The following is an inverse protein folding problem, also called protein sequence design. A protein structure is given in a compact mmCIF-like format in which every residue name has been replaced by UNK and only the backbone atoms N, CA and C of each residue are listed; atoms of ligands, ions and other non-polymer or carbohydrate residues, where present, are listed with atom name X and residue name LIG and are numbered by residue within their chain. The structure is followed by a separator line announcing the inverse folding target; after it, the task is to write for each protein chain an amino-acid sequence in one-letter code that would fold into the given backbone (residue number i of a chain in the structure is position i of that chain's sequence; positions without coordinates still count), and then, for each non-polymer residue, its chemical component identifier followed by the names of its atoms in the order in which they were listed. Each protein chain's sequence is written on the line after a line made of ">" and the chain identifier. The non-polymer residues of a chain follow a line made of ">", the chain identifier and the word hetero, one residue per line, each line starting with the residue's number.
data_IF_322267127334
#
_entry.id   IF_322267127334
#
_cell.length_a   1.000
_cell.length_b   1.000
_cell.length_c   1.000
_cell.angle_alpha   90.00
_cell.angle_beta   90.00
_cell.angle_gamma   90.00
#
_symmetry.space_group_name_H-M   'P 1'
#
loop_
_entity.id
_entity.type
_entity.pdbx_description
1 polymer ?
#
# COMPACT_ATOMS: atom_id res chain seq x y z
N UNK A 1 -24.30 -29.39 -1.24
CA UNK A 1 -23.83 -28.89 0.13
C UNK A 1 -24.78 -27.45 0.77
N UNK A 2 -25.44 -27.61 1.82
CA UNK A 2 -26.15 -26.68 1.53
C UNK A 2 -25.69 -25.72 2.29
N UNK A 3 -26.25 -24.19 1.97
CA UNK A 3 -25.21 -22.94 2.71
C UNK A 3 -25.05 -23.13 4.77
N UNK A 4 -25.88 -23.69 5.22
CA UNK A 4 -26.01 -24.25 6.55
C UNK A 4 -24.42 -24.95 6.99
N UNK A 5 -24.10 -25.83 6.07
CA UNK A 5 -23.63 -26.95 6.04
C UNK A 5 -21.71 -26.11 5.87
N UNK A 6 -21.99 -25.23 5.36
CA UNK A 6 -20.67 -24.21 5.04
C UNK A 6 -20.12 -23.12 5.73
N UNK A 7 -21.37 -22.69 6.91
CA UNK A 7 -21.32 -21.33 7.49
C UNK A 7 -20.86 -22.69 9.28
N UNK A 8 -21.14 -23.69 9.36
CA UNK A 8 -20.76 -24.45 10.61
C UNK A 8 -19.01 -24.85 10.26
N UNK A 9 -18.41 -24.72 9.30
CA UNK A 9 -17.25 -24.44 9.38
C UNK A 9 -16.47 -23.52 9.75
N UNK A 10 -17.15 -22.52 9.34
CA UNK A 10 -16.02 -21.23 10.08
C UNK A 10 -17.37 -20.63 11.14
N UNK A 11 -17.54 -21.36 12.34
CA UNK A 11 -18.23 -21.44 13.66
C UNK A 11 -19.40 -20.94 13.56
N UNK A 12 -19.99 -21.23 12.78
CA UNK A 12 -21.85 -21.07 12.94
C UNK A 12 -22.05 -19.82 12.32
N UNK A 13 -23.19 -19.96 12.06
CA UNK A 13 -24.09 -18.61 11.32
C UNK A 13 -23.51 -16.89 12.56
N UNK A 14 -24.07 -17.26 13.69
CA UNK A 14 -23.52 -15.80 14.20
C UNK A 14 -21.79 -15.98 13.93
N UNK A 15 -21.02 -16.64 14.46
CA UNK A 15 -19.72 -16.06 14.26
C UNK A 15 -19.23 -15.41 13.03
N UNK A 16 -19.60 -15.99 11.86
CA UNK A 16 -19.33 -15.43 10.30
C UNK A 16 -20.26 -14.09 10.29
N UNK A 17 -21.69 -13.91 11.19
CA UNK A 17 -22.06 -12.63 10.84
C UNK A 17 -21.12 -11.46 11.85
N UNK A 18 -20.45 -11.72 12.47
CA UNK A 18 -19.88 -11.08 13.74
C UNK A 18 -18.53 -10.81 12.80
N UNK A 19 -17.57 -11.87 12.75
CA UNK A 19 -16.65 -11.46 11.59
C UNK A 19 -16.57 -10.72 10.86
N UNK A 20 -18.05 -10.95 9.62
CA UNK A 20 -18.50 -10.25 8.56
C UNK A 20 -18.21 -8.62 8.45
N UNK A 21 -18.63 -8.27 9.88
CA UNK A 21 -19.01 -6.99 10.27
C UNK A 21 -18.18 -6.24 10.85
N UNK A 22 -17.11 -7.16 11.74
CA UNK A 22 -15.99 -6.45 12.10
C UNK A 22 -14.49 -6.19 10.70
N UNK A 23 -14.75 -7.45 9.69
CA UNK A 23 -14.21 -7.09 8.40
C UNK A 23 -14.13 -5.84 7.35
N UNK A 24 -15.74 -5.25 7.29
CA UNK A 24 -16.59 -4.39 6.79
C UNK A 24 -16.32 -3.20 7.49
N UNK A 25 -16.16 -3.62 9.23
CA UNK A 25 -15.36 -1.97 9.73
C UNK A 25 -14.03 -1.93 9.82
N UNK A 26 -13.10 -2.69 9.41
CA UNK A 26 -11.56 -2.85 9.25
C UNK A 26 -11.79 -1.87 7.74
N UNK A 27 -12.37 -2.30 6.72
CA UNK A 27 -12.54 -1.62 5.47
C UNK A 27 -13.21 -0.38 5.57
N UNK A 28 -13.44 0.56 6.20
CA UNK A 28 -14.23 1.45 6.56
C UNK A 28 -13.59 2.68 7.72
N UNK A 29 -12.48 1.82 8.66
CA UNK A 29 -12.01 2.55 9.21
C UNK A 29 -10.73 3.06 8.74
N UNK A 30 -9.95 1.62 8.02
CA UNK A 30 -8.73 2.03 7.63
C UNK A 30 -8.51 2.96 6.47
N UNK A 31 -9.55 3.47 5.85
CA UNK A 31 -8.90 4.35 4.63
C UNK A 31 -9.18 5.97 4.95
N UNK A 32 -10.34 6.24 5.86
CA UNK A 32 -9.80 7.48 5.92
C UNK A 32 -8.55 7.86 7.15
N UNK A 33 -7.99 6.27 7.94
CA UNK A 33 -6.92 6.73 8.53
C UNK A 33 -5.74 7.01 7.64
N UNK A 34 -5.63 5.96 6.34
CA UNK A 34 -4.71 6.73 5.86
C UNK A 34 -4.74 7.82 4.58
N UNK A 35 -5.97 8.42 4.54
CA UNK A 35 -6.19 10.12 4.30
C UNK A 35 -5.70 10.88 4.76
N UNK A 36 -5.04 10.85 6.38
CA UNK A 36 -4.73 11.66 7.60
C UNK A 36 -3.65 11.08 7.50
N UNK A 37 -3.19 9.81 7.93
CA UNK A 37 -1.86 9.53 8.22
C UNK A 37 -0.87 8.97 7.10
N UNK A 38 -0.25 9.45 6.07
CA UNK A 38 0.12 9.04 5.00
C UNK A 38 1.20 9.72 4.32
N UNK A 39 2.38 9.24 3.27
CA UNK A 39 2.60 10.07 2.61
C UNK A 39 2.44 10.97 1.33
N UNK A 40 0.78 10.52 1.64
CA UNK A 40 0.33 11.40 0.37
C UNK A 40 -0.35 12.51 0.34
N UNK A 41 -0.79 13.28 1.82
CA UNK A 41 -1.51 14.16 2.07
C UNK A 41 -0.59 14.81 3.33
N UNK A 42 -0.85 14.45 4.84
CA UNK A 42 -0.81 15.24 5.81
C UNK A 42 0.58 15.23 5.84
N UNK A 43 1.39 14.06 6.23
CA UNK A 43 3.31 13.83 6.59
C UNK A 43 3.86 14.99 5.54
N UNK A 44 3.74 14.70 4.03
CA UNK A 44 4.21 15.99 3.46
C UNK A 44 4.23 17.45 4.27
N UNK A 45 3.03 18.06 4.27
CA UNK A 45 2.96 19.35 4.98
C UNK A 45 3.48 19.23 6.19
N UNK A 46 3.83 18.39 7.31
CA UNK A 46 4.54 18.59 8.37
C UNK A 46 5.84 18.71 7.90
N UNK A 47 6.16 17.48 7.16
CA UNK A 47 7.47 17.75 6.71
C UNK A 47 8.49 19.23 6.62
N UNK A 48 7.24 19.19 5.79
CA UNK A 48 8.23 21.02 4.87
C UNK A 48 7.82 21.96 5.87
N UNK A 49 6.41 21.78 6.72
CA UNK A 49 6.31 22.89 7.80
C UNK A 49 7.76 22.94 8.67
N UNK A 50 8.18 21.69 8.88
CA UNK A 50 9.04 21.74 10.04
C UNK A 50 10.39 22.21 8.94
N UNK A 51 10.53 22.10 8.18
CA UNK A 51 11.98 22.66 6.92
C UNK A 51 12.66 21.30 6.71
N UNK A 52 12.08 20.07 6.87
CA UNK A 52 12.66 19.25 6.13
C UNK A 52 13.22 18.87 5.28
N UNK A 53 14.53 18.55 5.12
CA UNK A 53 15.80 17.83 3.73
C UNK A 53 14.75 17.14 2.66
N UNK A 54 15.19 16.82 1.33
CA UNK A 54 15.03 16.28 0.68
C UNK A 54 15.13 14.70 0.44
N UNK A 55 16.48 14.90 1.71
CA UNK A 55 17.37 13.52 2.39
C UNK A 55 15.88 12.78 3.22
N UNK A 56 15.48 13.95 4.34
CA UNK A 56 14.74 13.46 5.17
C UNK A 56 13.58 13.10 4.91
N UNK A 57 12.75 13.83 3.65
CA UNK A 57 11.97 12.98 2.46
C UNK A 57 11.88 11.80 2.68
N UNK A 58 12.82 11.49 1.51
CA UNK A 58 13.49 10.48 1.36
C UNK A 58 13.54 9.28 2.10
N UNK A 59 13.82 9.44 3.15
CA UNK A 59 13.99 8.67 4.12
C UNK A 59 12.57 8.11 4.51
N UNK A 60 11.71 9.24 4.91
CA UNK A 60 10.04 9.05 5.42
C UNK A 60 9.67 8.27 4.50
N UNK A 61 9.10 8.26 3.31
CA UNK A 61 8.89 7.56 2.27
C UNK A 61 9.79 6.45 2.00
N UNK A 62 10.93 6.28 2.25
CA UNK A 62 11.91 4.81 2.28
C UNK A 62 11.10 4.01 2.56
N UNK A 63 11.07 4.39 4.60
CA UNK A 63 10.52 3.63 5.56
C UNK A 63 9.30 3.14 4.90
N UNK A 64 8.26 3.45 4.61
CA UNK A 64 6.83 2.92 4.27
C UNK A 64 7.66 1.74 3.40
N UNK A 65 8.14 0.97 2.52
CA UNK A 65 8.38 -0.03 2.54
C UNK A 65 10.03 -0.56 2.88
N UNK A 66 10.58 -0.22 3.17
CA UNK A 66 11.92 -0.99 3.67
C UNK A 66 11.55 -1.02 4.97
N UNK A 67 10.78 -0.72 5.73
CA UNK A 67 10.29 -0.86 7.42
C UNK A 67 9.22 -2.14 7.08
N UNK A 68 8.61 -2.33 5.77
CA UNK A 68 7.46 -3.49 5.90
C UNK A 68 8.59 -4.69 5.65
N UNK A 69 9.56 -4.69 4.54
CA UNK A 69 10.03 -5.16 4.16
C UNK A 69 11.02 -6.09 5.28
N UNK A 70 11.76 -5.38 6.29
CA UNK A 70 12.22 -5.71 7.03
C UNK A 70 11.81 -6.73 7.82
N UNK A 71 10.43 -6.16 8.38
CA UNK A 71 9.45 -6.86 9.69
C UNK A 71 8.84 -8.15 9.32
N UNK A 72 8.61 -8.19 7.47
CA UNK A 72 7.97 -10.03 6.85
C UNK A 72 8.46 -10.50 7.75
N UNK A 73 9.60 -11.05 8.10
CA UNK A 73 9.93 -12.54 8.27
C UNK A 73 10.38 -12.30 9.76
N UNK A 74 9.93 -11.58 10.64
CA UNK A 74 9.42 -11.79 11.71
C UNK A 74 7.87 -11.87 11.92
N UNK A 75 6.76 -11.13 11.15
CA UNK A 75 5.84 -11.59 11.73
C UNK A 75 5.21 -12.60 10.50
N UNK A 76 5.74 -13.61 9.56
CA UNK A 76 5.58 -14.46 9.27
C UNK A 76 5.49 -15.49 10.47
N UNK A 77 6.81 -15.73 11.15
CA UNK A 77 6.45 -16.32 11.98
C UNK A 77 5.83 -16.12 13.22
N UNK A 78 5.53 -15.22 13.72
CA UNK A 78 5.04 -14.57 15.23
C UNK A 78 3.26 -15.23 14.15
N UNK A 79 2.76 -15.22 13.17
CA UNK A 79 1.22 -15.62 12.29
C UNK A 79 1.16 -16.83 12.38
N UNK A 80 2.45 -17.71 12.25
CA UNK A 80 2.61 -18.89 12.50
C UNK A 80 2.47 -19.28 13.53
N UNK A 81 2.97 -19.06 14.76
CA UNK A 81 2.96 -19.59 16.30
C UNK A 81 1.60 -19.02 16.39
N UNK A 82 0.88 -18.06 16.36
CA UNK A 82 -0.44 -17.49 16.88
C UNK A 82 -1.38 -18.86 17.06
N UNK A 83 -2.02 -18.84 18.14
CA UNK A 83 -3.13 -19.42 18.05
C UNK A 83 -4.17 -19.43 18.20
N UNK A 84 -4.18 -17.33 18.71
CA UNK A 84 -5.54 -16.74 18.03
C UNK A 84 -4.49 -15.09 17.47
N UNK A 85 -5.07 -15.80 16.18
CA UNK A 85 -4.01 -15.06 15.11
C UNK A 85 -4.90 -13.69 15.00
N UNK A 86 -5.91 -13.11 15.20
CA UNK A 86 -6.81 -11.82 15.53
C UNK A 86 -6.76 -11.21 16.73
N UNK A 87 -6.28 -11.82 18.20
CA UNK A 87 -5.82 -10.88 19.29
C UNK A 87 -4.26 -10.67 19.08
N UNK A 88 -3.40 -11.27 18.29
CA UNK A 88 -1.91 -11.17 18.27
C UNK A 88 -2.02 -10.06 17.38
N UNK A 89 -2.49 -9.87 16.05
CA UNK A 89 -2.41 -9.11 15.20
C UNK A 89 -3.14 -7.53 15.88
N UNK A 90 -4.30 -7.75 16.72
CA UNK A 90 -4.71 -6.56 17.23
C UNK A 90 -3.70 -5.81 18.47
N UNK A 91 -3.12 -6.83 19.25
CA UNK A 91 -1.75 -6.64 19.96
C UNK A 91 -0.75 -5.71 19.03
N UNK A 92 -0.62 -6.50 18.14
CA UNK A 92 0.54 -5.53 17.20
C UNK A 92 0.11 -4.26 16.66
N UNK A 93 -0.96 -4.29 16.25
CA UNK A 93 -1.86 -3.08 15.93
C UNK A 93 -1.92 -2.19 17.22
N UNK A 94 -2.18 -2.29 18.12
CA UNK A 94 -2.28 -1.28 19.29
C UNK A 94 -1.18 -0.92 19.77
N UNK A 95 0.15 -1.28 19.77
CA UNK A 95 1.44 -1.25 20.06
C UNK A 95 1.82 -0.12 18.93
N UNK A 96 1.76 -0.33 17.54
CA UNK A 96 1.93 0.41 16.89
C UNK A 96 1.13 2.38 16.84
N UNK A 97 0.07 1.88 17.32
CA UNK A 97 -0.95 3.22 17.71
C UNK A 97 -0.53 3.48 19.04
N UNK A 98 -0.33 3.08 19.98
CA UNK A 98 0.14 4.02 21.07
C UNK A 98 2.00 4.41 20.96
N UNK A 99 2.69 4.05 20.04
CA UNK A 99 3.85 4.42 20.11
C UNK A 99 3.89 6.13 18.65
N UNK A 100 2.91 5.91 17.79
CA UNK A 100 2.68 6.72 17.32
C UNK A 100 1.52 8.11 18.17
N UNK A 101 1.08 7.62 18.88
CA UNK A 101 0.13 8.67 19.46
C UNK A 101 1.30 9.23 20.88
N UNK A 102 2.10 8.36 21.22
CA UNK A 102 3.34 9.07 22.27
C UNK A 102 3.65 10.28 21.28
N UNK A 103 4.02 9.94 20.22
CA UNK A 103 4.66 11.12 19.22
C UNK A 103 3.51 12.25 19.09
N UNK A 104 2.46 12.16 18.85
CA UNK A 104 1.28 13.10 18.65
C UNK A 104 1.06 13.95 20.20
N UNK A 105 1.42 13.56 20.82
CA UNK A 105 1.27 14.05 22.28
C UNK A 105 2.03 14.81 22.85
N UNK A 106 3.62 14.24 22.31
CA UNK A 106 4.83 15.29 22.97
C UNK A 106 5.25 16.02 21.82
N UNK A 107 3.90 16.04 20.45
CA UNK A 107 4.26 17.70 19.47
C UNK A 107 5.01 18.83 20.39
N UNK A 108 3.65 19.38 21.36
CA UNK A 108 3.78 20.56 21.53
C UNK A 108 4.98 20.74 22.70
N UNK A 109 5.62 19.84 22.99
CA UNK A 109 7.31 19.84 23.96
C UNK A 109 8.11 19.93 22.70
N UNK A 110 7.91 19.36 21.74
CA UNK A 110 9.28 19.83 20.62
C UNK A 110 8.32 20.77 19.74
N UNK A 111 8.04 21.67 19.85
CA UNK A 111 7.11 22.80 18.97
C UNK A 111 8.28 23.70 18.73
N UNK A 112 9.15 24.08 19.92
CA UNK A 112 10.06 24.89 19.34
C UNK A 112 11.66 25.08 18.59
N UNK A 113 11.68 23.30 18.58
CA UNK A 113 12.63 22.71 18.23
C UNK A 113 12.68 21.85 16.92
N UNK A 114 12.24 22.10 15.68
CA UNK A 114 11.81 21.42 14.69
C UNK A 114 12.62 20.53 14.42
N UNK A 115 13.93 20.68 14.02
CA UNK A 115 15.10 19.61 13.35
C UNK A 115 15.06 18.29 14.66
N UNK A 116 14.79 18.51 15.83
CA UNK A 116 14.52 17.54 16.65
C UNK A 116 12.88 16.79 16.59
N UNK A 117 11.86 17.94 16.79
CA UNK A 117 10.69 17.37 16.24
C UNK A 117 10.90 16.53 14.64
N UNK A 118 11.43 16.89 14.09
CA UNK A 118 11.77 15.77 12.34
C UNK A 118 12.70 14.41 12.59
N UNK A 119 13.79 14.38 13.23
CA UNK A 119 13.83 13.44 13.90
C UNK A 119 13.25 12.31 14.41
N UNK A 120 12.43 12.82 15.84
CA UNK A 120 11.20 11.93 16.70
C UNK A 120 10.62 11.41 15.51
N UNK A 121 9.81 12.05 14.57
CA UNK A 121 8.58 12.01 13.64
C UNK A 121 9.23 10.50 13.08
N UNK A 122 10.39 10.77 12.12
CA UNK A 122 11.02 9.82 11.23
C UNK A 122 11.69 8.63 12.34
N UNK A 123 12.21 8.75 13.40
CA UNK A 123 12.13 7.52 14.40
C UNK A 123 10.60 6.55 14.52
N UNK A 124 9.29 7.72 15.31
CA UNK A 124 8.47 7.44 15.15
C UNK A 124 7.65 6.25 14.29
N UNK A 125 7.70 7.35 12.80
CA UNK A 125 7.23 7.02 11.60
C UNK A 125 7.86 5.51 10.88
N UNK A 126 9.27 5.22 11.69
CA UNK A 126 10.05 4.18 11.07
C UNK A 126 9.57 2.93 12.22
N UNK A 127 9.27 3.08 13.05
CA UNK A 127 8.73 1.85 13.71
C UNK A 127 7.60 1.75 13.44
N UNK A 128 6.18 2.38 13.24
CA UNK A 128 5.09 2.54 12.72
C UNK A 128 5.02 1.94 11.43
N UNK A 129 5.77 1.83 10.40
CA UNK A 129 6.03 1.59 9.20
C UNK A 129 6.26 0.36 9.16
N UNK A 130 7.05 -0.21 10.19
CA UNK A 130 7.86 -1.69 10.84
C UNK A 130 6.89 -2.30 11.48
N UNK A 131 5.88 -1.92 12.25
CA UNK A 131 4.67 -2.42 12.38
C UNK A 131 3.67 -2.46 11.73
N UNK A 132 3.49 -1.97 10.72
CA UNK A 132 2.98 -2.00 9.49
C UNK A 132 2.77 -2.75 8.71
N UNK A 133 3.87 -3.76 8.65
CA UNK A 133 4.23 -5.05 7.54
C UNK A 133 3.65 -5.88 8.06
N UNK A 134 3.16 -6.08 9.33
CA UNK A 134 2.19 -7.06 10.06
C UNK A 134 0.80 -7.22 9.16
N UNK A 135 0.57 -6.11 8.43
CA UNK A 135 -1.05 -5.98 8.35
C UNK A 135 -1.47 -6.75 7.08
N UNK A 136 -0.54 -7.20 5.72
CA UNK A 136 -1.36 -8.14 4.55
C UNK A 136 -0.75 -9.80 5.46
N UNK A 137 0.00 -10.06 6.32
CA UNK A 137 0.45 -11.18 7.07
C UNK A 137 -0.78 -11.76 7.97
N UNK A 138 -1.06 -11.02 8.71
CA UNK A 138 -2.27 -11.48 9.27
C UNK A 138 -3.95 -11.59 8.74
N UNK A 139 -4.05 -10.47 7.85
CA UNK A 139 -5.45 -9.37 7.48
C UNK A 139 -5.74 -10.89 6.22
N UNK A 140 -4.53 -11.39 5.42
CA UNK A 140 -5.42 -12.41 4.38
C UNK A 140 -5.28 -13.70 4.92
N UNK A 141 -4.72 -14.00 6.04
CA UNK A 141 -5.20 -15.50 6.69
C UNK A 141 -6.40 -15.33 7.29
N UNK A 142 -6.54 -14.18 8.20
CA UNK A 142 -7.61 -14.04 8.94
C UNK A 142 -9.23 -14.32 8.07
N UNK A 143 -9.39 -13.42 6.93
CA UNK A 143 -10.14 -13.13 6.06
C UNK A 143 -10.27 -14.78 5.30
N UNK A 144 -9.56 -15.56 5.28
CA UNK A 144 -9.61 -17.07 4.57
C UNK A 144 -10.26 -17.86 6.24
N UNK A 145 -9.41 -17.67 6.92
CA UNK A 145 -9.98 -18.76 7.94
C UNK A 145 -11.44 -18.42 8.54
N UNK A 146 -11.84 -16.70 8.95
CA UNK A 146 -13.19 -16.70 9.57
C UNK A 146 -13.91 -16.53 8.69
N UNK A 147 -13.99 -16.45 6.95
CA UNK A 147 -15.26 -16.19 6.43
C UNK A 147 -15.49 -17.14 5.29
N UNK A 148 -16.51 -17.52 4.96
CA UNK A 148 -16.88 -18.33 3.54
C UNK A 148 -16.34 -16.95 2.47
N UNK A 149 -15.94 -18.45 1.10
CA UNK A 149 -15.42 -18.43 -0.13
C UNK A 149 -16.78 -16.96 -0.79
N UNK A 150 -17.63 -17.10 -0.36
CA UNK A 150 -18.31 -16.22 -1.43
C UNK A 150 -18.86 -15.21 -0.65
N UNK A 151 -18.50 -14.71 0.23
CA UNK A 151 -18.22 -13.77 1.36
C UNK A 151 -17.51 -12.37 1.55
N UNK A 152 -16.39 -13.01 0.84
CA UNK A 152 -15.05 -12.59 1.54
C UNK A 152 -15.29 -11.35 0.27
N UNK A 153 -14.98 -10.95 -0.88
CA UNK A 153 -14.77 -10.33 -1.71
C UNK A 153 -15.73 -9.54 -2.12
N UNK A 154 -17.39 -8.76 -1.81
CA UNK A 154 -18.32 -8.54 -1.46
C UNK A 154 -18.10 -7.78 -0.29
N UNK A 155 -17.93 -8.66 0.57
CA UNK A 155 -17.91 -7.70 1.84
C UNK A 155 -16.56 -6.74 2.20
N UNK A 156 -15.73 -7.30 1.91
CA UNK A 156 -14.22 -6.29 1.29
C UNK A 156 -14.08 -4.91 0.56
N UNK A 157 -15.11 -5.42 -0.77
CA UNK A 157 -15.37 -4.11 -1.87
C UNK A 157 -16.49 -2.82 -1.10
N UNK A 158 -17.62 -3.19 -0.31
CA UNK A 158 -18.42 -2.49 0.50
C UNK A 158 -17.61 -1.77 1.41
N UNK A 159 -16.90 -2.28 2.47
CA UNK A 159 -16.31 -2.06 3.36
C UNK A 159 -15.28 -0.92 2.68
N UNK A 160 -14.13 -1.42 2.21
CA UNK A 160 -13.35 -0.55 1.32
C UNK A 160 -14.48 1.00 0.62
N UNK A 161 -15.44 0.77 0.02
CA UNK A 161 -16.07 1.91 -0.51
C UNK A 161 -16.14 2.80 0.54
N UNK A 162 -17.69 2.18 1.24
CA UNK A 162 -17.73 3.01 1.85
C UNK A 162 -16.88 3.75 3.28
N UNK A 163 -15.34 3.52 3.52
CA UNK A 163 -14.34 3.65 3.85
C UNK A 163 -14.17 4.93 3.03
N UNK A 164 -14.09 4.67 1.60
CA UNK A 164 -13.26 5.84 0.45
C UNK A 164 -13.87 6.64 0.56
N UNK A 165 -15.70 6.94 0.74
CA UNK A 165 -16.31 7.95 1.52
C UNK A 165 -15.89 9.20 2.41
N UNK A 166 -15.71 8.09 3.59
CA UNK A 166 -15.58 8.79 4.72
C UNK A 166 -13.94 9.27 5.08
N UNK A 167 -12.75 8.69 3.98
CA UNK A 167 -11.76 8.98 3.63
C UNK A 167 -11.80 10.93 2.92
N UNK A 168 -12.67 10.54 1.96
CA UNK A 168 -12.85 11.50 1.45
C UNK A 168 -13.31 12.43 1.94
N UNK A 169 -14.32 12.63 2.81
CA UNK A 169 -14.60 13.63 4.01
C UNK A 169 -13.87 14.12 4.98
N UNK A 170 -13.15 13.20 4.82
CA UNK A 170 -11.78 13.29 5.97
C UNK A 170 -10.38 14.44 5.15
N UNK A 171 -10.63 14.18 4.07
CA UNK A 171 -9.31 14.74 3.13
C UNK A 171 -9.87 17.12 3.53
N UNK A 172 -10.93 17.00 3.30
CA UNK A 172 -11.82 18.15 3.39
C UNK A 172 -11.02 18.84 4.71
N UNK A 173 -11.08 17.77 5.84
CA UNK A 173 -10.79 18.84 7.40
C UNK A 173 -9.04 19.15 7.12
N UNK A 174 -8.42 18.95 6.27
CA UNK A 174 -7.11 19.30 6.07
C UNK A 174 -6.84 20.63 6.42
N UNK A 175 -7.34 21.08 5.20
CA UNK A 175 -7.23 22.87 5.03
C UNK A 175 -7.86 23.19 5.95
N UNK A 176 -8.98 23.23 6.21
CA UNK A 176 -10.25 23.77 7.15
C UNK A 176 -9.27 23.65 8.94
N UNK A 177 -8.45 22.40 9.24
CA UNK A 177 -8.16 22.21 10.45
C UNK A 177 -6.73 23.14 10.19
N UNK A 178 -5.96 23.45 9.80
CA UNK A 178 -4.93 23.82 9.28
C UNK A 178 -4.95 25.32 9.56
N UNK A 179 -5.67 26.06 8.53
CA UNK A 179 -6.29 26.96 8.80
C UNK A 179 -6.59 28.12 10.10
N UNK A 180 -7.50 27.39 10.78
CA UNK A 180 -8.14 27.41 12.11
C UNK A 180 -7.63 27.64 13.41
N UNK A 181 -6.54 26.21 13.03
CA UNK A 181 -5.94 25.72 14.51
C UNK A 181 -4.18 26.18 13.89
N UNK A 182 -3.08 26.91 14.77
CA UNK A 182 -2.21 26.84 14.87
C UNK A 182 -1.18 25.65 15.26
N UNK A 183 -0.08 25.86 14.54
CA UNK A 183 1.20 24.70 15.00
C UNK A 183 1.24 24.36 16.13
N UNK A 184 1.98 23.58 16.58
CA UNK A 184 1.62 22.37 15.97
C UNK A 184 -0.56 21.60 16.52
N UNK A 185 -0.90 22.32 17.20
CA UNK A 185 -2.15 21.88 17.15
C UNK A 185 -2.88 21.07 15.89
N UNK A 186 -2.82 21.45 14.84
CA UNK A 186 -2.98 21.45 13.81
C UNK A 186 -3.27 19.82 13.51
N UNK A 187 -1.86 19.41 13.22
CA UNK A 187 -1.22 18.28 13.22
C UNK A 187 -1.69 17.30 13.64
N UNK A 188 -1.77 17.83 15.66
CA UNK A 188 -2.55 16.85 16.01
C UNK A 188 -3.61 16.48 16.30
N UNK A 189 -4.71 17.09 15.70
CA UNK A 189 -5.99 17.02 15.48
C UNK A 189 -5.78 16.42 14.43
N UNK A 190 -5.39 16.34 13.08
CA UNK A 190 -5.43 15.49 12.02
C UNK A 190 -4.99 14.25 12.42
N UNK A 191 -4.35 14.07 12.79
CA UNK A 191 -3.27 12.53 13.29
C UNK A 191 -4.42 11.82 14.50
N UNK A 192 -4.71 12.76 15.40
CA UNK A 192 -5.36 12.15 16.30
C UNK A 192 -7.19 11.92 16.08
N UNK A 193 -7.69 12.35 14.62
CA UNK A 193 -9.04 11.86 14.26
C UNK A 193 -8.51 10.70 13.65
N UNK A 194 -7.47 10.62 12.53
CA UNK A 194 -6.71 9.26 12.10
C UNK A 194 -6.80 8.38 12.77
N UNK A 195 -5.91 8.55 14.21
CA UNK A 195 -5.43 7.28 15.36
C UNK A 195 -6.85 6.82 15.89
N UNK A 196 -8.13 7.51 16.45
CA UNK A 196 -8.94 7.57 16.32
C UNK A 196 -9.72 5.83 15.74
N UNK A 197 -9.64 6.55 14.06
CA UNK A 197 -9.89 5.18 13.00
C UNK A 197 -9.04 4.22 12.89
N UNK A 198 -7.77 4.22 13.26
CA UNK A 198 -6.91 3.18 13.65
C UNK A 198 -6.99 2.01 15.09
N UNK A 199 -7.60 2.59 16.06
CA UNK A 199 -7.77 2.45 17.21
C UNK A 199 -9.24 1.62 16.89
N UNK A 200 -10.04 1.86 16.25
CA UNK A 200 -11.61 1.00 16.13
C UNK A 200 -11.23 0.15 14.99
N UNK A 201 -9.96 0.41 14.19
CA UNK A 201 -10.25 -0.82 13.21
C UNK A 201 -9.00 -1.78 13.86
N UNK A 202 -8.03 -1.49 15.31
CA UNK A 202 -7.38 -2.87 16.02
C UNK A 202 -7.87 -3.72 16.71
N UNK A 203 -9.41 -2.35 17.09
CA UNK A 203 -11.00 -3.15 18.33
C UNK A 203 -11.44 -4.45 17.62
N UNK A 204 -11.10 -4.67 16.15
CA UNK A 204 -12.19 -4.97 15.17
C UNK A 204 -11.54 -6.31 15.20
N UNK A 205 -10.27 -6.51 15.06
CA UNK A 205 -9.43 -7.63 15.32
C UNK A 205 -9.42 -8.43 16.61
N UNK A 206 -9.70 -7.38 18.00
CA UNK A 206 -9.35 -7.84 19.15
C UNK A 206 -10.77 -8.69 19.50
N UNK A 207 -11.96 -8.04 18.62
CA UNK A 207 -13.29 -8.85 18.89
C UNK A 207 -13.63 -9.97 17.94
N UNK A 208 -12.48 -10.10 17.21
CA UNK A 208 -12.76 -11.17 16.12
C UNK A 208 -13.21 -12.47 17.25
N UNK A 209 -14.47 -13.33 16.35
CA UNK A 209 -14.90 -14.36 16.83
C UNK A 209 -13.78 -15.56 15.90
N UNK A 210 -12.91 -16.25 16.67
CA UNK A 210 -11.43 -17.08 16.21
C UNK A 210 -11.54 -18.31 17.07
N UNK A 211 -11.72 -18.97 16.70
CA UNK A 211 -11.59 -20.78 17.40
C UNK A 211 -9.49 -21.01 17.24
N UNK A 212 -9.31 -21.73 18.47
CA UNK A 212 -8.09 -21.88 18.29
C UNK A 212 -8.05 -22.87 17.40
N UNK A 213 -6.47 -22.32 16.53
CA UNK A 213 -5.73 -23.61 15.75
C UNK A 213 -5.28 -24.91 16.42
N UNK A 214 -6.05 -25.53 16.18
CA UNK A 214 -5.79 -27.52 16.74
C UNK A 214 -3.96 -27.68 16.09
N UNK A 215 -3.54 -27.10 15.07
CA UNK A 215 -2.34 -27.63 14.32
C UNK A 215 -1.78 -26.49 14.45
N UNK A 216 -0.69 -26.66 14.90
CA UNK A 216 0.96 -25.67 14.55
C UNK A 216 0.68 -25.19 13.60
N UNK A 217 1.17 -24.56 12.50
CA UNK A 217 1.39 -24.09 10.67
C UNK A 217 3.37 -24.41 11.50
N UNK A 218 3.60 -25.46 10.23
CA UNK A 218 4.86 -25.03 10.26
C UNK A 218 5.42 -24.01 9.89
N UNK A 219 6.46 -23.49 10.69
CA UNK A 219 7.15 -21.90 10.59
C UNK A 219 7.97 -22.23 9.74
N UNK A 220 7.67 -21.42 8.66
CA UNK A 220 9.11 -21.07 7.35
C UNK A 220 10.05 -20.66 7.91
N UNK A 221 10.92 -21.10 8.15
CA UNK A 221 12.53 -20.44 8.12
C UNK A 221 12.99 -19.14 7.14
N UNK A 222 12.99 -17.86 7.58
CA UNK A 222 13.45 -17.32 6.94
C UNK A 222 14.68 -17.47 5.78
N UNK A 223 15.43 -18.37 6.25
CA UNK A 223 16.99 -18.79 5.91
C UNK A 223 16.24 -19.74 4.46
N UNK A 224 15.27 -20.31 4.79
CA UNK A 224 15.27 -21.19 3.72
C UNK A 224 14.34 -20.53 2.75
N UNK A 225 13.61 -19.42 2.93
CA UNK A 225 13.03 -18.58 1.82
C UNK A 225 13.59 -17.87 1.42
N UNK A 226 14.76 -17.21 1.85
CA UNK A 226 15.45 -16.35 1.29
C UNK A 226 16.43 -17.19 -0.10
N UNK A 227 16.77 -18.44 0.60
CA UNK A 227 17.49 -19.46 -0.27
C UNK A 227 17.29 -19.45 -1.48
N UNK A 228 15.77 -19.86 -1.05
CA UNK A 228 15.10 -20.23 -2.61
C UNK A 228 14.76 -19.45 -3.51
N UNK A 229 14.52 -17.78 -2.98
CA UNK A 229 14.75 -16.92 -4.31
C UNK A 229 15.83 -16.73 -4.94
N UNK A 230 17.16 -17.48 -5.73
CA UNK A 230 17.57 -17.28 -6.45
C UNK A 230 17.30 -18.43 -7.31
N UNK A 231 17.00 -19.67 -6.83
CA UNK A 231 16.73 -20.79 -7.73
C UNK A 231 15.68 -20.24 -8.51
N UNK A 232 14.19 -19.79 -7.87
CA UNK A 232 13.45 -20.07 -8.15
C UNK A 232 13.10 -18.87 -9.39
N UNK A 233 14.00 -17.85 -9.00
CA UNK A 233 14.37 -16.56 -10.46
C UNK A 233 14.90 -17.14 -11.81
N UNK A 234 15.63 -18.13 -11.38
CA UNK A 234 16.81 -18.77 -12.40
C UNK A 234 16.16 -19.82 -13.02
N UNK A 235 15.18 -20.68 -12.60
CA UNK A 235 14.22 -21.46 -13.31
C UNK A 235 13.08 -21.53 -13.90
N UNK A 236 12.75 -20.00 -13.24
CA UNK A 236 11.21 -19.90 -14.11
C UNK A 236 11.43 -18.72 -14.84
N UNK A 237 10.94 -18.83 -16.27
CA UNK A 237 11.61 -17.47 -17.41
C UNK A 237 10.28 -16.75 -16.72
N UNK A 238 9.40 -17.26 -16.79
CA UNK A 238 7.99 -16.54 -16.71
C UNK A 238 7.80 -15.61 -15.73
N UNK A 239 8.14 -15.87 -14.75
CA UNK A 239 8.05 -15.31 -12.76
C UNK A 239 9.09 -14.43 -13.41
N UNK A 240 10.27 -14.59 -13.68
CA UNK A 240 11.46 -13.65 -13.92
C UNK A 240 11.15 -12.37 -14.46
N UNK A 241 10.41 -12.95 -15.71
CA UNK A 241 9.40 -11.81 -16.18
C UNK A 241 8.41 -10.84 -16.32
N UNK A 242 7.91 -11.42 -15.24
CA UNK A 242 6.96 -10.77 -14.38
C UNK A 242 7.34 -10.20 -13.39
N UNK A 243 8.12 -10.52 -12.48
CA UNK A 243 8.58 -9.55 -11.30
C UNK A 243 9.57 -7.81 -12.09
N UNK A 244 10.43 -8.68 -13.54
CA UNK A 244 11.17 -7.19 -14.17
C UNK A 244 10.02 -6.14 -14.83
N UNK A 245 8.69 -6.82 -15.10
CA UNK A 245 7.82 -5.63 -15.53
C UNK A 245 7.34 -4.95 -14.24
N UNK A 246 7.22 -5.78 -12.98
CA UNK A 246 6.53 -5.24 -11.91
C UNK A 246 7.30 -4.66 -11.02
N UNK A 247 9.04 -4.61 -10.92
CA UNK A 247 9.79 -4.10 -10.44
C UNK A 247 9.63 -2.43 -11.40
N UNK A 248 9.67 -1.96 -12.62
CA UNK A 248 9.81 -0.75 -13.04
C UNK A 248 8.35 0.00 -12.88
N UNK A 249 7.25 -0.98 -12.66
CA UNK A 249 5.69 -0.37 -11.79
C UNK A 249 5.94 -0.13 -10.90
N UNK A 250 6.71 -0.78 -9.79
CA UNK A 250 7.08 -0.54 -8.24
C UNK A 250 8.41 0.66 -8.20
N UNK A 251 8.72 1.01 -8.96
CA UNK A 251 9.48 2.32 -8.91
C UNK A 251 8.80 3.39 -9.09
N UNK A 252 8.03 3.45 -10.44
CA UNK A 252 7.12 4.68 -10.62
C UNK A 252 6.32 4.93 -9.61
N UNK A 253 5.68 3.90 -9.06
CA UNK A 253 4.49 3.74 -7.69
C UNK A 253 5.56 4.34 -6.49
N UNK A 254 6.39 3.90 -5.99
CA UNK A 254 7.29 4.45 -4.86
C UNK A 254 7.52 5.97 -4.79
N UNK A 255 7.36 6.79 -6.23
CA UNK A 255 7.66 8.20 -6.27
C UNK A 255 6.57 8.94 -6.05
N UNK A 256 5.26 8.46 -5.67
CA UNK A 256 4.15 8.95 -5.53
C UNK A 256 4.22 10.14 -4.86
N UNK A 257 4.58 9.89 -3.62
CA UNK A 257 4.56 10.84 -2.63
C UNK A 257 5.59 12.41 -3.11
N UNK A 258 6.47 12.30 -3.84
CA UNK A 258 7.31 13.15 -4.64
C UNK A 258 6.42 14.04 -5.64
N UNK A 259 5.46 13.87 -6.17
CA UNK A 259 4.31 14.90 -6.60
C UNK A 259 3.68 15.77 -5.77
N UNK A 260 3.28 15.35 -4.89
CA UNK A 260 2.99 16.14 -3.49
C UNK A 260 3.96 17.33 -3.02
N UNK A 261 5.30 16.58 -3.34
CA UNK A 261 6.58 17.34 -2.74
C UNK A 261 6.69 18.56 -3.28
N UNK A 262 6.61 17.99 -5.07
CA UNK A 262 7.24 19.17 -6.36
C UNK A 262 6.00 20.63 -6.04
N UNK A 263 4.77 19.71 -5.81
CA UNK A 263 3.59 21.05 -5.70
C UNK A 263 3.86 22.07 -4.78
N UNK A 264 4.45 21.60 -3.29
CA UNK A 264 4.80 22.44 -2.67
C UNK A 264 5.94 23.40 -3.17
N UNK A 265 6.85 22.45 -3.36
CA UNK A 265 8.53 22.96 -3.76
C UNK A 265 8.49 23.89 -4.47
N UNK A 266 7.82 23.54 -5.77
CA UNK A 266 8.04 24.28 -7.05
C UNK A 266 6.67 25.74 -7.16
N UNK A 267 6.01 24.79 -6.96
CA UNK A 267 4.39 25.88 -7.17
C UNK A 267 4.04 26.48 -5.60
N UNK A 268 4.78 26.23 -5.06
CA UNK A 268 4.15 26.81 -3.57
C UNK A 268 2.61 26.62 -3.15
N UNK A 269 2.49 25.38 -3.75
CA UNK A 269 1.05 24.83 -3.54
C UNK A 269 0.58 24.78 -1.67
N UNK A 270 -0.53 25.01 -1.36
CA UNK A 270 -1.06 25.34 -0.12
C UNK A 270 -1.91 23.73 0.25
N UNK A 271 -2.31 23.87 1.36
CA UNK A 271 -2.80 23.02 1.93
C UNK A 271 -4.35 22.31 1.10
N UNK A 272 -4.93 23.22 0.52
CA UNK A 272 -6.15 23.09 -0.02
C UNK A 272 -5.92 22.20 -1.30
N UNK A 273 -4.73 22.04 -2.49
CA UNK A 273 -4.25 21.47 -3.03
C UNK A 273 -3.78 20.55 -2.98
N UNK A 274 -2.76 20.28 -1.65
CA UNK A 274 -2.52 18.43 -1.36
C UNK A 274 -3.80 17.65 -0.69
N UNK A 275 -4.96 18.87 -0.32
CA UNK A 275 -6.40 17.76 -0.23
C UNK A 275 -6.86 17.58 -1.58
N UNK A 276 -7.05 18.60 -2.20
CA UNK A 276 -7.13 17.69 -3.46
C UNK A 276 -6.48 16.69 -3.90
N UNK A 277 -5.06 16.78 -4.81
CA UNK A 277 -4.57 15.61 -4.78
C UNK A 277 -4.98 14.05 -3.92
N UNK A 278 -4.98 14.00 -2.91
CA UNK A 278 -5.49 13.28 -2.08
C UNK A 278 -6.77 13.03 -2.04
N UNK A 279 -7.34 13.68 -2.20
CA UNK A 279 -9.06 13.36 -2.86
C UNK A 279 -8.94 12.84 -4.34
N UNK A 280 -8.42 13.01 -4.97
CA UNK A 280 -8.01 12.48 -6.58
C UNK A 280 -7.05 11.17 -6.43
N UNK A 281 -6.50 11.18 -5.45
CA UNK A 281 -6.14 10.05 -5.39
C UNK A 281 -7.14 8.54 -4.95
N UNK A 282 -8.03 9.02 -3.98
CA UNK A 282 -9.28 8.33 -3.41
C UNK A 282 -10.11 8.18 -4.78
N UNK A 283 -10.75 9.32 -5.31
CA UNK A 283 -11.46 8.90 -6.50
C UNK A 283 -11.35 7.80 -7.63
N UNK A 284 -10.24 8.28 -7.50
CA UNK A 284 -8.91 7.36 -8.89
C UNK A 284 -9.24 6.10 -8.95
N UNK A 285 -8.54 5.68 -7.21
CA UNK A 285 -9.24 4.48 -6.66
C UNK A 285 -10.30 3.77 -7.00
N UNK A 286 -11.54 4.48 -7.03
CA UNK A 286 -12.68 4.35 -6.57
C UNK A 286 -13.17 3.82 -8.14
N UNK A 287 -12.78 4.45 -8.86
CA UNK A 287 -13.23 4.80 -10.44
C UNK A 287 -12.47 3.88 -11.10
N UNK A 288 -10.93 3.65 -10.87
CA UNK A 288 -10.22 2.27 -11.83
C UNK A 288 -10.83 0.65 -10.57
N UNK A 289 -10.84 1.01 -9.58
CA UNK A 289 -11.85 -0.34 -9.06
C UNK A 289 -12.58 -1.09 -9.87
N UNK A 290 -14.04 -0.06 -10.11
CA UNK A 290 -15.23 -0.24 -11.02
C UNK A 290 -15.24 -0.71 -12.24
N UNK A 291 -14.02 0.24 -12.97
CA UNK A 291 -13.80 -0.08 -14.43
C UNK A 291 -13.03 -1.58 -14.42
N UNK A 292 -11.89 -1.78 -13.58
CA UNK A 292 -10.72 -2.77 -14.25
C UNK A 292 -11.71 -4.25 -13.75
N UNK A 293 -12.79 -3.77 -13.40
CA UNK A 293 -13.25 -5.62 -13.03
C UNK A 293 -13.90 -5.72 -13.98
N UNK A 294 -14.89 -5.01 -14.76
CA UNK A 294 -15.26 -5.24 -16.17
C UNK A 294 -14.01 -5.46 -17.23
N UNK A 295 -12.83 -4.95 -16.95
CA UNK A 295 -11.70 -5.34 -17.83
C UNK A 295 -11.14 -6.52 -17.60
N UNK A 296 -11.53 -6.89 -16.32
CA UNK A 296 -10.73 -8.25 -15.81
C UNK A 296 -11.28 -9.37 -16.65
N UNK A 297 -12.82 -9.64 -16.21
CA UNK A 297 -13.89 -10.29 -16.74
C UNK A 297 -14.10 -10.47 -18.42
N UNK A 298 -13.49 -9.95 -19.11
CA UNK A 298 -13.48 -9.63 -20.43
C UNK A 298 -12.05 -10.32 -21.11
N UNK A 299 -11.20 -9.64 -20.79
CA UNK A 299 -9.86 -9.74 -21.09
C UNK A 299 -8.89 -10.25 -20.39
N UNK A 300 -9.31 -10.92 -19.46
CA UNK A 300 -8.11 -11.30 -17.85
C UNK A 300 -7.76 -10.07 -17.57
N UNK A 301 -6.87 -10.92 -16.29
CA UNK A 301 -6.13 -9.14 -15.21
C UNK A 301 -4.93 -9.04 -16.30
N UNK A 302 -3.83 -9.73 -17.37
CA UNK A 302 -2.51 -9.60 -18.04
C UNK A 302 -3.04 -7.90 -18.97
N UNK A 303 -4.45 -7.71 -18.53
CA UNK A 303 -4.78 -6.60 -19.82
C UNK A 303 -4.80 -5.16 -19.20
N UNK A 304 -4.59 -5.45 -17.54
CA UNK A 304 -4.26 -4.33 -17.23
C UNK A 304 -2.56 -3.93 -17.05
N UNK A 305 -1.71 -4.66 -16.94
CA UNK A 305 -0.10 -4.42 -17.34
C UNK A 305 0.01 -3.18 -18.37
N UNK A 306 -0.31 -3.67 -19.66
CA UNK A 306 -0.38 -2.38 -20.57
C UNK A 306 -0.61 -1.16 -20.21
N UNK A 307 -1.61 -1.04 -19.64
CA UNK A 307 -2.64 0.25 -18.96
C UNK A 307 -1.77 0.79 -17.68
N UNK A 308 -1.49 -0.01 -16.78
CA UNK A 308 -0.21 0.62 -16.06
C UNK A 308 0.59 1.06 -16.71
N UNK A 309 1.28 0.46 -17.98
CA UNK A 309 2.51 0.66 -18.35
C UNK A 309 2.48 2.17 -18.66
N UNK A 310 1.55 2.61 -19.96
CA UNK A 310 0.93 3.84 -20.81
C UNK A 310 0.87 4.97 -19.73
N UNK A 311 -0.40 4.63 -18.45
CA UNK A 311 -0.16 5.46 -17.49
C UNK A 311 0.98 6.49 -16.96
N UNK A 312 1.46 5.22 -16.44
CA UNK A 312 2.85 5.85 -16.03
C UNK A 312 3.77 6.67 -16.77
N UNK A 313 3.72 6.25 -18.26
CA UNK A 313 4.91 6.45 -19.08
C UNK A 313 3.62 8.16 -19.07
N UNK A 314 2.77 8.26 -19.27
CA UNK A 314 2.14 9.62 -20.05
C UNK A 314 2.04 10.22 -18.27
N UNK A 315 2.00 9.90 -17.07
CA UNK A 315 2.19 10.49 -16.01
C UNK A 315 3.40 10.99 -15.90
N UNK A 316 4.60 10.63 -16.29
CA UNK A 316 5.99 11.20 -16.60
C UNK A 316 6.01 12.37 -17.42
N UNK A 317 5.27 11.88 -19.27
CA UNK A 317 5.17 12.98 -19.90
C UNK A 317 4.73 14.24 -19.69
N UNK A 318 3.12 14.23 -18.94
CA UNK A 318 2.81 15.37 -18.43
C UNK A 318 3.26 15.87 -17.74
N UNK A 319 3.99 15.35 -16.54
CA UNK A 319 4.70 15.94 -15.53
C UNK A 319 6.07 16.81 -16.27
N UNK A 320 6.82 16.61 -17.35
CA UNK A 320 8.08 16.66 -17.55
C UNK A 320 7.58 18.16 -18.61
N UNK A 321 6.27 18.11 -19.59
CA UNK A 321 5.79 18.95 -20.35
C UNK A 321 5.17 20.02 -19.83
N UNK A 322 4.57 19.81 -18.56
CA UNK A 322 3.20 20.51 -17.61
C UNK A 322 3.99 21.62 -16.87
N UNK A 323 3.68 22.99 -17.16
CA UNK A 323 4.25 23.45 -15.99
C UNK A 323 2.98 24.75 -15.25
N UNK A 324 1.91 23.66 -14.63
CA UNK A 324 1.56 24.51 -14.17
C UNK A 324 0.29 22.88 -12.96
N UNK A 325 -0.25 23.46 -12.05
CA UNK A 325 -0.90 22.92 -10.97
C UNK A 325 -1.89 21.63 -11.49
N UNK A 326 -2.20 22.55 -12.81
CA UNK A 326 -3.56 21.35 -13.21
C UNK A 326 -2.76 20.35 -14.32
N UNK A 327 -1.67 20.61 -14.55
CA UNK A 327 -0.92 19.75 -15.60
C UNK A 327 -0.39 18.83 -14.22
N UNK A 328 -0.21 18.99 -13.59
CA UNK A 328 0.59 18.07 -12.45
C UNK A 328 -0.38 17.45 -11.82
N UNK A 329 -1.63 18.06 -11.30
CA UNK A 329 -3.13 16.75 -11.20
C UNK A 329 -3.26 15.74 -12.37
N UNK A 330 -3.38 16.20 -13.10
CA UNK A 330 -3.45 15.06 -14.55
C UNK A 330 -2.18 14.01 -14.23
N UNK A 331 -1.21 14.32 -14.26
CA UNK A 331 0.16 13.51 -13.93
C UNK A 331 -0.10 12.90 -12.67
N UNK A 332 -0.89 13.34 -11.94
CA UNK A 332 -0.78 12.58 -10.42
C UNK A 332 -2.04 11.75 -10.81
N UNK A 333 -3.50 11.67 -11.15
CA UNK A 333 -4.31 10.92 -11.56
C UNK A 333 -3.65 9.96 -12.19
N UNK A 334 -3.01 9.98 -13.20
CA UNK A 334 -2.45 8.78 -14.21
C UNK A 334 -1.35 8.30 -13.36
N UNK A 335 -0.40 8.87 -12.83
CA UNK A 335 0.03 7.89 -11.50
C UNK A 335 -0.70 6.97 -10.61
N UNK A 336 -1.42 6.96 -10.25
CA UNK A 336 -2.47 6.92 -9.57
C UNK A 336 -2.96 5.59 -10.22
N UNK A 337 -3.96 6.14 -11.53
CA UNK A 337 -4.25 4.61 -12.23
C UNK A 337 -3.49 3.68 -12.07
N UNK A 338 -2.09 4.24 -12.74
CA UNK A 338 -1.40 3.26 -12.91
C UNK A 338 -0.40 2.05 -11.78
N UNK A 339 -0.46 2.61 -10.17
CA UNK A 339 -0.58 2.54 -9.22
C UNK A 339 -1.39 1.46 -9.10
N UNK A 340 -2.78 1.67 -9.21
CA UNK A 340 -4.38 0.58 -9.32
C UNK A 340 -4.14 -0.62 -9.99
N UNK A 341 -3.75 -0.19 -11.31
CA UNK A 341 -3.78 -1.15 -12.11
C UNK A 341 -2.71 -2.29 -11.62
N UNK A 342 -1.04 -1.95 -11.56
CA UNK A 342 -0.10 -2.29 -11.15
C UNK A 342 -0.66 -3.64 -9.44
N UNK A 343 -0.84 -2.94 -8.75
CA UNK A 343 -1.73 -3.17 -7.72
C UNK A 343 -2.60 -4.44 -7.50
N UNK A 344 -3.73 -4.67 -8.57
CA UNK A 344 -4.33 -5.67 -9.13
C UNK A 344 -3.72 -6.71 -9.70
N UNK A 345 -2.68 -6.26 -11.33
CA UNK A 345 -2.14 -6.77 -11.73
C UNK A 345 -1.53 -8.01 -11.39
N UNK A 346 -0.39 -7.51 -10.38
CA UNK A 346 0.42 -8.27 -9.57
C UNK A 346 -0.42 -9.42 -8.54
N UNK A 347 -1.47 -9.36 -8.19
CA UNK A 347 -1.99 -10.03 -7.10
C UNK A 347 -2.63 -11.15 -8.24
N UNK A 348 -3.16 -10.88 -9.37
CA UNK A 348 -4.05 -11.41 -9.93
C UNK A 348 -3.08 -12.62 -10.79
N UNK A 349 -2.36 -12.26 -11.71
CA UNK A 349 -1.47 -12.75 -11.97
C UNK A 349 0.05 -13.79 -11.88
N UNK A 350 0.02 -13.39 -10.33
CA UNK A 350 0.48 -14.33 -9.65
C UNK A 350 -0.17 -15.86 -9.35
N UNK A 351 -1.81 -15.83 -9.37
CA UNK A 351 -2.50 -17.00 -9.20
C UNK A 351 -2.47 -17.68 -10.68
N UNK A 352 -1.91 -17.36 -12.20
CA UNK A 352 -2.00 -18.00 -13.43
C UNK A 352 -0.34 -18.08 -13.29
N UNK A 353 0.70 -17.74 -12.79
CA UNK A 353 1.96 -17.62 -12.96
C UNK A 353 2.82 -18.62 -11.98
N UNK A 354 2.21 -18.70 -10.77
CA UNK A 354 2.63 -19.64 -9.98
C UNK A 354 2.43 -20.99 -9.96
N UNK A 355 3.23 -22.41 -9.63
CA UNK A 355 2.87 -23.23 -10.17
C UNK A 355 2.11 -24.50 -8.99
N UNK A 356 0.88 -25.28 -8.56
CA UNK A 356 0.17 -25.35 -7.75
C UNK A 356 0.89 -25.75 -6.16
N UNK A 357 0.35 -25.47 -5.24
CA UNK A 357 0.93 -25.60 -4.26
C UNK A 357 2.09 -24.10 -4.02
N UNK A 358 2.79 -23.37 -4.56
CA UNK A 358 3.72 -22.75 -4.10
C UNK A 358 3.61 -20.97 -4.55
N UNK A 359 2.37 -20.63 -4.40
CA UNK A 359 1.89 -18.92 -4.77
C UNK A 359 1.84 -18.52 -3.59
N UNK A 360 2.07 -18.83 -2.66
CA UNK A 360 2.57 -18.01 -1.03
C UNK A 360 4.32 -17.46 -1.19
N UNK A 361 4.83 -18.86 -1.71
CA UNK A 361 6.95 -18.53 -1.80
C UNK A 361 7.03 -17.32 -3.21
N UNK A 362 6.13 -17.33 -4.18
CA UNK A 362 6.14 -16.42 -5.33
C UNK A 362 5.55 -15.10 -4.86
N UNK A 363 4.71 -14.70 -4.45
CA UNK A 363 3.67 -13.97 -3.43
C UNK A 363 4.96 -13.31 -2.42
N UNK A 364 5.57 -13.93 -1.86
CA UNK A 364 6.62 -13.51 -0.82
C UNK A 364 8.07 -13.30 -1.79
N UNK A 365 8.34 -13.84 -3.06
CA UNK A 365 9.89 -13.00 -3.43
C UNK A 365 9.18 -11.83 -4.31
N UNK A 366 8.37 -12.03 -4.90
CA UNK A 366 7.75 -10.60 -5.43
C UNK A 366 7.73 -9.48 -4.84
N UNK A 367 6.93 -9.43 -3.80
CA UNK A 367 6.33 -8.69 -2.60
C UNK A 367 8.47 -8.08 -2.07
N UNK A 368 8.67 -9.50 -1.52
CA UNK A 368 10.19 -8.64 -0.86
C UNK A 368 10.75 -7.52 -1.78
N UNK A 369 11.36 -8.00 -3.68
CA UNK A 369 12.04 -8.06 -4.18
C UNK A 369 11.52 -6.21 -4.52
N UNK A 370 9.85 -6.18 -4.84
CA UNK A 370 9.24 -4.64 -4.82
C UNK A 370 9.77 -3.98 -3.97
N UNK A 371 9.17 -4.40 -2.64
CA UNK A 371 9.64 -3.55 -1.47
C UNK A 371 11.24 -3.09 -1.12
N UNK A 372 12.21 -3.62 -1.40
CA UNK A 372 13.40 -3.43 -1.42
C UNK A 372 13.88 -2.53 -2.13
N UNK A 373 13.22 -2.42 -3.71
CA UNK A 373 13.54 -1.73 -5.04
C UNK A 373 13.20 -0.45 -4.67
N UNK A 374 11.42 -0.13 -4.10
CA UNK A 374 10.99 0.57 -3.99
C UNK A 374 11.80 1.65 -2.86
N UNK A 375 12.31 1.04 -1.71
CA UNK A 375 13.11 1.88 -0.95
C UNK A 375 14.53 2.40 -1.35
N UNK A 376 15.30 1.21 -1.99
CA UNK A 376 16.22 1.76 -2.84
C UNK A 376 16.31 2.85 -3.34
N UNK A 377 15.32 2.61 -4.56
CA UNK A 377 14.83 4.05 -5.53
C UNK A 377 14.62 5.19 -5.08
N UNK A 378 13.81 5.15 -3.61
CA UNK A 378 13.31 6.22 -3.16
C UNK A 378 14.50 7.04 -2.44
N UNK A 379 15.67 6.29 -2.01
CA UNK A 379 16.69 6.83 -1.26
C UNK A 379 18.10 7.49 -2.47
N UNK A 380 17.67 6.70 -3.63
CA UNK A 380 18.87 7.10 -4.84
C UNK A 380 18.31 8.40 -5.52
N UNK A 381 17.09 8.67 -5.15
CA UNK A 381 16.40 9.91 -5.80
C UNK A 381 16.18 11.17 -4.94
N UNK A 382 16.82 10.92 -3.74
CA UNK A 382 16.93 12.52 -3.25
C UNK A 382 18.03 13.09 -3.71
N UNK A 383 19.43 13.35 -3.52
CA UNK A 383 20.32 13.18 -4.58
C UNK A 383 20.57 13.75 -5.94
N UNK A 384 19.36 12.89 -6.78
CA UNK A 384 19.10 13.42 -8.20
C UNK A 384 18.26 14.81 -8.18
N UNK A 385 17.07 14.81 -7.26
CA UNK A 385 16.38 15.96 -6.97
C UNK A 385 17.16 17.20 -6.81
N UNK A 386 17.94 17.46 -5.78
CA UNK A 386 18.74 18.12 -5.33
C UNK A 386 19.81 18.68 -6.40
N UNK A 387 20.32 17.83 -7.44
CA UNK A 387 20.98 18.01 -8.19
C UNK A 387 20.24 18.75 -9.60
N UNK A 388 19.67 18.11 -10.18
CA UNK A 388 19.17 18.48 -11.33
C UNK A 388 17.04 18.50 -11.22
N UNK A 389 16.52 18.77 -9.98
CA UNK A 389 15.09 19.22 -9.46
C UNK A 389 14.22 18.04 -9.54
N UNK A 390 13.04 18.24 -9.52
CA UNK A 390 11.82 17.59 -10.10
C UNK A 390 12.06 17.44 -11.60
N UNK A 391 12.55 17.48 -12.18
CA UNK A 391 12.68 16.77 -13.87
C UNK A 391 13.57 15.54 -13.75
N UNK A 392 13.99 14.83 -12.58
CA UNK A 392 14.54 13.63 -12.29
C UNK A 392 12.95 12.52 -12.10
N UNK A 393 12.65 13.02 -11.36
CA UNK A 393 11.19 12.11 -11.35
C UNK A 393 10.48 11.97 -12.27
N UNK A 394 9.56 13.09 -12.81
CA UNK A 394 8.88 12.63 -14.04
C UNK A 394 10.01 11.53 -15.34
N UNK A 395 11.18 11.81 -15.23
CA UNK A 395 12.08 10.75 -16.28
C UNK A 395 12.31 9.71 -15.85
N UNK A 396 12.18 9.40 -14.77
CA UNK A 396 12.57 7.83 -14.02
C UNK A 396 10.94 7.71 -13.98
N UNK A 397 9.52 8.12 -13.62
CA UNK A 397 8.68 7.63 -13.60
C UNK A 397 7.86 7.07 -15.50
N UNK A 398 8.47 7.88 -16.23
CA UNK A 398 7.93 8.19 -17.61
C UNK A 398 9.12 6.72 -18.28
N UNK A 399 9.66 7.34 -17.55
CA UNK A 399 11.28 5.77 -18.35
C UNK A 399 10.85 4.47 -17.68
N UNK A 400 10.12 4.03 -16.73
CA UNK A 400 9.60 3.12 -16.18
C UNK A 400 8.60 2.46 -16.52
N UNK A 401 7.81 3.59 -16.68
CA UNK A 401 6.60 3.16 -18.16
C UNK A 401 6.70 2.43 -18.86
N UNK A 402 7.80 3.24 -19.12
CA UNK A 402 7.76 2.92 -21.34
C UNK A 402 8.71 1.61 -21.24
N UNK A 403 9.82 1.36 -20.36
CA UNK A 403 10.92 0.38 -20.45
C UNK A 403 9.39 -0.85 -19.73
N UNK A 404 8.58 -0.87 -18.78
CA UNK A 404 7.48 -1.52 -18.62
C UNK A 404 6.82 -1.92 -19.58
N UNK A 405 6.19 -0.97 -20.49
CA UNK A 405 5.35 -1.41 -21.44
C UNK A 405 6.28 -2.40 -22.42
N UNK A 406 7.24 -1.86 -23.00
CA UNK A 406 8.42 -2.58 -24.00
C UNK A 406 8.50 -4.43 -23.08
N UNK A 407 8.84 -4.26 -22.44
CA UNK A 407 9.15 -5.32 -21.34
C UNK A 407 7.79 -6.44 -21.24
N UNK A 408 6.93 -6.18 -21.09
CA UNK A 408 5.30 -6.63 -20.88
C UNK A 408 5.17 -7.10 -22.31
N UNK A 409 5.27 -6.32 -23.38
CA UNK A 409 4.92 -6.39 -24.98
C UNK A 409 5.62 -7.54 -25.48
N UNK A 410 7.21 -7.30 -25.85
CA UNK A 410 8.08 -8.19 -26.01
C UNK A 410 8.76 -9.21 -25.62
N UNK A 411 8.59 -9.50 -23.83
CA UNK A 411 8.87 -10.74 -23.22
C UNK A 411 7.95 -11.42 -22.31
N UNK A 412 7.13 -10.65 -21.87
CA UNK A 412 6.00 -11.35 -20.59
C UNK A 412 5.44 -12.04 -21.43
N UNK A 413 4.34 -11.23 -22.17
CA UNK A 413 3.26 -11.98 -22.53
C UNK A 413 3.34 -13.30 -23.77
N UNK A 414 4.27 -13.04 -24.63
CA UNK A 414 4.79 -13.95 -25.67
C UNK A 414 5.05 -15.44 -24.73
N UNK A 415 6.00 -15.11 -23.15
CA UNK A 415 6.11 -16.31 -22.63
C UNK A 415 5.01 -16.94 -22.11
N UNK A 416 4.36 -16.01 -21.20
CA UNK A 416 2.81 -16.42 -20.64
C UNK A 416 2.17 -16.97 -21.63
N UNK A 417 2.22 -16.63 -23.03
CA UNK A 417 0.92 -17.32 -23.83
C UNK A 417 1.50 -18.77 -23.92
N UNK A 418 2.53 -19.23 -24.43
CA UNK A 418 3.42 -19.88 -24.18
C UNK A 418 3.14 -21.18 -23.30
N UNK A 419 3.60 -20.48 -21.76
CA UNK A 419 3.57 -21.50 -20.59
C UNK A 419 1.86 -21.93 -20.67
N UNK A 420 0.89 -21.35 -21.01
CA UNK A 420 -0.34 -21.58 -20.78
C UNK A 420 -0.37 -22.63 -22.40
N UNK A 421 0.09 -22.60 -22.97
CA UNK A 421 -0.47 -24.06 -24.42
C UNK A 421 0.52 -24.72 -24.16
N UNK A 422 1.68 -24.63 -23.14
CA UNK A 422 2.46 -26.03 -22.79
C UNK A 422 1.86 -26.71 -21.62
N UNK A 423 0.84 -26.21 -20.86
CA UNK A 423 -0.23 -26.82 -19.81
C UNK A 423 -1.83 -27.02 -20.34
N UNK A 424 -2.48 -27.32 -21.42
CA UNK A 424 -3.63 -27.61 -21.64
C UNK A 424 -4.56 -28.28 -20.72
N UNK A 425 -3.92 -28.67 -19.38
CA UNK A 425 -4.90 -29.03 -18.44
C UNK A 425 -5.23 -27.72 -16.83
N UNK A 426 -5.74 -27.21 -17.11
CA UNK A 426 -6.52 -26.50 -15.93
C UNK A 426 -7.54 -26.27 -16.30
#
# INVERSE_FOLDING_TARGET
>A
MTAETTEDAYGGRRAVRRNAFLFFLDGVTFQPSLALISMAAVVPLLLEHLGASTAQFAIATSVVSVGTFISQPYFVSLCSRSRRMGKTFARVLLLQRFLFLAFVLAMPLLASHHGLMTWVFLASWTIFNVLAGSGTLFNVPLVLKLLPPRKRAGLRGVGMAGGSIIALAATALIPITIARIPFPGSYMVLFGIGLVFLFANAAGFWFMDERDDVEPRVPMKVSEYLRDVPGTLRHDATFRAMVTSCVFLVVANSLLPFYTLHAIRTFAAGEDYVALLASLAIVTGVAVNLTFGFIIDRRGPVALSPIAAVAATAAGVVGLVGHSLAALSVAWVLANVASACYMKTTMLMLGDVSPSGKAPSYVGILFSISMLVSGVVVLALAPLLDAIGFTALFVIVGGCGAVAWFWNARVFQPRLARSRQASPTH
#
